data_IF_351562195503
#
_entry.id   IF_351562195503
#
_cell.length_a   1.000
_cell.length_b   1.000
_cell.length_c   1.000
_cell.angle_alpha   90.00
_cell.angle_beta   90.00
_cell.angle_gamma   90.00
#
_symmetry.space_group_name_H-M   'P 1'
#
loop_
_entity.id
_entity.type
_entity.pdbx_description
1 polymer ?
#
# COMPACT_ATOMS: atom_id res chain seq x y z
N UNK A 1 -6.62 -3.84 20.70
CA UNK A 1 -5.83 -5.31 20.71
C UNK A 1 -4.57 -4.81 20.95
N UNK A 2 -4.31 -5.00 22.58
CA UNK A 2 -2.97 -4.76 23.38
C UNK A 2 -1.54 -5.68 22.68
N UNK A 3 -0.80 -4.82 22.43
CA UNK A 3 0.41 -4.75 21.42
C UNK A 3 1.61 -4.82 22.95
N UNK A 4 2.98 -5.12 22.48
CA UNK A 4 3.81 -5.20 23.36
C UNK A 4 4.50 -3.26 22.78
N UNK A 5 5.06 -2.80 24.04
CA UNK A 5 5.49 -1.19 23.80
C UNK A 5 6.69 -1.28 22.55
N UNK A 6 7.42 -2.20 22.85
CA UNK A 6 8.91 -2.61 22.21
C UNK A 6 8.50 -2.73 20.38
N UNK A 7 7.86 -3.25 20.60
CA UNK A 7 7.17 -4.55 19.47
C UNK A 7 6.74 -3.18 18.60
N UNK A 8 5.64 -2.71 18.91
CA UNK A 8 4.75 -1.46 18.67
C UNK A 8 5.42 -0.33 18.04
N UNK A 9 6.63 0.20 18.68
CA UNK A 9 7.37 1.31 18.39
C UNK A 9 8.41 0.82 16.96
N UNK A 10 8.74 -0.28 16.96
CA UNK A 10 9.78 -0.54 16.06
C UNK A 10 8.46 -0.96 14.32
N UNK A 11 7.64 -1.58 15.01
CA UNK A 11 6.44 -1.67 13.85
C UNK A 11 5.66 -0.51 13.17
N UNK A 12 5.73 0.54 14.07
CA UNK A 12 5.21 1.95 13.46
C UNK A 12 6.46 2.90 12.71
N UNK A 13 7.73 2.30 12.93
CA UNK A 13 8.88 3.04 12.05
C UNK A 13 9.54 4.03 13.28
N UNK A 14 9.17 4.08 14.91
CA UNK A 14 10.00 4.90 15.25
C UNK A 14 11.22 4.98 15.00
N UNK A 15 11.34 3.73 15.52
CA UNK A 15 12.86 3.41 15.74
C UNK A 15 13.20 1.87 16.09
N UNK A 16 14.41 0.89 16.19
CA UNK A 16 14.47 -0.39 16.09
C UNK A 16 14.20 -0.87 17.86
N UNK A 17 13.90 -1.73 17.84
CA UNK A 17 13.41 -2.72 19.23
C UNK A 17 14.54 -2.36 20.23
N UNK A 18 15.69 -2.39 19.39
CA UNK A 18 16.68 -2.35 20.90
C UNK A 18 16.66 -0.60 21.24
N UNK A 19 15.84 0.61 20.32
CA UNK A 19 16.36 2.12 20.62
C UNK A 19 14.95 1.88 21.56
N UNK A 20 13.80 1.03 21.28
CA UNK A 20 12.91 1.39 21.87
C UNK A 20 12.56 0.87 23.83
N UNK A 21 13.62 0.28 23.85
CA UNK A 21 13.78 -0.18 25.13
C UNK A 21 14.64 0.95 25.81
N UNK A 22 15.41 1.62 25.00
CA UNK A 22 16.36 2.68 25.66
C UNK A 22 15.31 3.77 26.01
N UNK A 23 14.15 4.34 24.86
CA UNK A 23 13.23 5.19 25.09
C UNK A 23 12.68 4.86 26.03
N UNK A 24 11.89 3.79 26.43
CA UNK A 24 11.18 3.12 27.46
C UNK A 24 11.65 3.56 28.55
N UNK A 25 13.46 3.03 28.96
CA UNK A 25 13.99 3.20 29.96
C UNK A 25 14.29 4.78 29.86
N UNK A 26 14.39 5.44 29.67
CA UNK A 26 15.07 6.98 29.69
C UNK A 26 13.20 7.59 29.94
N UNK A 27 11.98 6.94 29.68
CA UNK A 27 10.92 7.61 30.38
C UNK A 27 10.07 8.73 29.07
N UNK A 28 10.61 8.12 28.10
CA UNK A 28 10.12 8.49 26.96
C UNK A 28 8.23 7.99 26.44
N UNK A 29 8.09 7.06 27.04
CA UNK A 29 6.45 6.75 26.71
C UNK A 29 5.69 6.47 27.78
N UNK A 30 4.41 6.89 27.70
CA UNK A 30 3.32 7.00 28.37
C UNK A 30 2.07 6.25 28.35
N UNK A 31 1.40 5.43 28.97
CA UNK A 31 0.15 4.82 29.21
C UNK A 31 -0.62 5.37 29.80
N UNK A 32 -1.59 5.65 29.08
CA UNK A 32 -2.95 6.42 30.11
C UNK A 32 -1.80 7.10 31.07
N UNK A 33 -1.13 7.98 30.64
CA UNK A 33 -0.82 8.95 31.23
C UNK A 33 0.60 8.55 32.44
N UNK A 34 0.48 7.43 32.49
CA UNK A 34 1.76 6.96 33.23
C UNK A 34 2.80 6.60 32.71
N UNK A 35 3.67 6.90 33.24
CA UNK A 35 5.79 6.93 32.37
C UNK A 35 5.76 5.40 32.46
N UNK A 36 5.55 4.73 31.04
CA UNK A 36 6.34 3.00 31.21
C UNK A 36 7.29 2.66 31.12
N UNK A 37 7.58 1.86 32.39
CA UNK A 37 8.91 0.90 32.66
C UNK A 37 9.55 0.17 32.06
N UNK A 38 8.31 -0.81 31.95
CA UNK A 38 8.71 -2.35 30.93
C UNK A 38 7.78 -2.14 29.83
N UNK A 39 9.49 -2.45 29.13
CA UNK A 39 9.48 -2.61 27.90
C UNK A 39 8.45 -3.46 27.02
N UNK A 40 8.54 -5.01 27.73
CA UNK A 40 7.58 -6.30 27.95
C UNK A 40 5.98 -5.94 27.55
N UNK A 41 5.40 -4.82 28.49
CA UNK A 41 4.37 -4.56 29.04
C UNK A 41 3.65 -4.37 27.51
N UNK A 42 2.34 -4.74 27.63
CA UNK A 42 1.43 -4.59 26.33
C UNK A 42 0.61 -3.47 26.86
N UNK A 43 -0.18 -2.93 25.82
CA UNK A 43 -0.57 -1.49 26.09
C UNK A 43 -1.23 -2.30 24.30
N UNK A 44 -2.91 -0.68 24.51
CA UNK A 44 -3.70 -0.57 23.98
C UNK A 44 -2.76 0.58 23.09
N UNK A 45 -2.59 0.42 21.74
CA UNK A 45 -2.01 1.50 20.79
C UNK A 45 -2.58 3.37 20.72
N UNK A 46 -4.04 3.04 21.24
CA UNK A 46 -4.37 4.38 21.46
C UNK A 46 -4.28 4.91 22.63
N UNK A 47 -3.72 4.32 23.63
CA UNK A 47 -3.32 4.84 25.17
C UNK A 47 -2.01 5.32 25.29
N UNK A 48 -0.94 4.79 24.06
CA UNK A 48 0.44 4.95 24.25
C UNK A 48 0.82 6.58 23.74
N UNK A 49 1.57 7.39 24.53
CA UNK A 49 2.31 8.22 24.23
C UNK A 49 3.35 8.61 23.79
N UNK A 50 4.34 9.13 22.95
CA UNK A 50 5.46 9.39 22.45
C UNK A 50 5.90 10.66 22.95
N UNK A 51 7.12 11.09 23.86
CA UNK A 51 7.67 12.57 24.48
C UNK A 51 6.03 13.09 24.60
N UNK A 52 4.94 12.63 25.25
CA UNK A 52 3.44 13.48 25.17
C UNK A 52 2.90 13.00 23.24
N UNK A 53 3.26 13.02 22.41
CA UNK A 53 2.67 12.95 21.53
C UNK A 53 1.91 11.40 21.12
N UNK A 54 0.46 11.21 20.86
CA UNK A 54 -0.11 10.37 19.81
C UNK A 54 0.69 9.40 19.25
N UNK A 55 0.40 8.12 19.14
CA UNK A 55 1.01 7.11 18.06
C UNK A 55 0.66 7.71 16.41
N UNK A 56 1.44 7.47 15.25
CA UNK A 56 1.11 7.71 13.93
C UNK A 56 0.72 7.25 13.90
N UNK A 57 -0.98 7.02 13.55
CA UNK A 57 -1.89 6.19 12.87
C UNK A 57 -1.94 4.48 13.30
N UNK A 58 -1.54 4.08 14.81
CA UNK A 58 -0.97 3.05 15.60
C UNK A 58 -2.44 1.90 15.15
N UNK A 59 -3.37 2.23 14.14
CA UNK A 59 -4.32 1.17 13.58
C UNK A 59 -3.67 0.84 12.25
N UNK A 60 -2.84 1.21 11.65
CA UNK A 60 -2.53 1.19 10.09
C UNK A 60 -2.84 2.10 9.34
N UNK A 61 -2.09 2.26 8.38
CA UNK A 61 -2.28 3.04 7.52
C UNK A 61 -3.10 2.54 6.07
N UNK A 62 -3.99 3.11 5.38
CA UNK A 62 -4.61 3.12 3.70
C UNK A 62 -4.43 4.57 3.38
N UNK A 63 -3.51 4.83 2.39
CA UNK A 63 -3.14 5.97 1.54
C UNK A 63 -3.94 5.77 0.33
N UNK A 64 -4.39 6.81 -0.06
CA UNK A 64 -5.10 7.45 -1.47
C UNK A 64 -3.78 8.34 -2.07
N UNK A 65 -3.37 7.79 -3.28
CA UNK A 65 -2.25 8.21 -4.15
C UNK A 65 -2.26 8.54 -5.69
N UNK A 66 -2.46 9.54 -6.00
CA UNK A 66 -2.26 10.37 -7.55
C UNK A 66 -0.48 9.54 -7.67
N UNK A 67 -0.84 8.49 -8.20
CA UNK A 67 0.65 8.41 -8.86
C UNK A 67 1.14 9.02 -9.89
N UNK A 68 2.01 9.48 -9.89
CA UNK A 68 2.32 10.44 -11.28
C UNK A 68 3.34 9.30 -11.89
N UNK A 69 3.60 9.79 -13.49
CA UNK A 69 4.49 8.68 -14.61
C UNK A 69 6.01 8.97 -13.85
N UNK A 70 6.43 8.12 -13.81
CA UNK A 70 8.10 7.90 -13.52
C UNK A 70 8.11 7.37 -12.18
N UNK A 71 7.32 6.70 -11.83
CA UNK A 71 7.38 5.93 -10.59
C UNK A 71 7.16 4.42 -10.84
N UNK A 72 7.86 3.58 -10.16
CA UNK A 72 7.23 1.77 -10.47
C UNK A 72 6.73 1.65 -8.78
N UNK A 73 5.77 1.01 -8.95
CA UNK A 73 5.06 -0.11 -7.56
C UNK A 73 5.46 -0.89 -7.08
N UNK A 74 7.45 -0.87 -6.79
CA UNK A 74 7.87 -2.11 -6.60
C UNK A 74 8.76 -1.93 -5.65
N UNK A 75 9.03 -2.33 -4.69
CA UNK A 75 10.48 -2.83 -3.26
C UNK A 75 11.68 -2.59 -3.72
N UNK A 76 11.37 -3.19 -5.35
CA UNK A 76 13.19 -3.77 -5.98
C UNK A 76 13.73 -2.17 -6.10
N UNK A 77 14.49 -1.78 -5.43
CA UNK A 77 15.29 -0.64 -5.72
C UNK A 77 16.22 -0.89 -7.52
N UNK A 78 16.50 -1.93 -7.91
CA UNK A 78 16.59 -2.55 -9.57
C UNK A 78 15.77 -1.87 -10.43
N UNK A 79 14.44 -1.49 -10.08
CA UNK A 79 13.60 -1.33 -11.43
C UNK A 79 13.13 0.05 -11.34
N UNK A 80 13.94 0.71 -10.33
CA UNK A 80 14.10 2.44 -10.49
C UNK A 80 13.50 3.48 -9.30
N UNK A 81 13.27 4.60 -9.58
CA UNK A 81 12.55 5.48 -8.13
C UNK A 81 11.13 4.56 -8.38
N UNK A 82 10.97 4.41 -6.94
CA UNK A 82 9.11 3.84 -6.82
C UNK A 82 8.37 4.92 -6.04
N UNK A 83 7.37 4.70 -5.83
CA UNK A 83 6.35 5.30 -5.41
C UNK A 83 6.54 5.58 -3.76
N UNK A 84 7.35 4.33 -3.41
CA UNK A 84 7.17 4.29 -1.19
C UNK A 84 8.24 5.82 -1.42
N UNK A 85 9.20 6.22 -2.17
CA UNK A 85 10.20 7.69 -2.08
C UNK A 85 8.74 8.55 -1.60
N UNK A 86 7.88 9.09 -2.02
CA UNK A 86 6.95 9.51 -1.92
C UNK A 86 6.54 10.05 -0.11
N UNK A 87 6.65 8.86 0.42
CA UNK A 87 5.81 8.56 1.71
C UNK A 87 6.43 9.29 2.89
N UNK A 88 6.59 9.53 4.06
CA UNK A 88 7.18 10.17 5.24
C UNK A 88 8.47 8.73 5.64
N UNK A 89 9.33 9.64 5.85
CA UNK A 89 10.56 8.05 6.23
C UNK A 89 10.36 7.24 7.35
N UNK A 90 9.26 7.90 8.41
CA UNK A 90 8.69 6.45 9.54
C UNK A 90 8.07 5.67 8.86
N UNK A 91 6.85 6.22 8.04
CA UNK A 91 6.31 4.94 7.20
C UNK A 91 6.83 3.87 6.25
N UNK A 92 7.81 4.76 5.67
CA UNK A 92 8.92 3.65 4.90
C UNK A 92 9.48 2.33 5.52
N UNK A 93 9.47 2.62 7.37
CA UNK A 93 10.07 1.50 7.93
C UNK A 93 9.46 0.71 8.82
N UNK A 94 8.06 0.95 8.29
CA UNK A 94 6.89 0.38 9.23
C UNK A 94 7.08 -1.39 8.95
N UNK A 95 6.78 -2.11 9.63
CA UNK A 95 6.16 -3.59 9.73
C UNK A 95 4.69 -3.94 10.26
N UNK A 96 4.27 -4.41 9.18
CA UNK A 96 4.69 -4.75 7.75
C UNK A 96 4.50 -3.63 7.03
N UNK A 97 5.84 -3.98 5.85
CA UNK A 97 5.96 -2.62 5.21
C UNK A 97 4.78 -2.18 4.02
N UNK A 98 4.40 -0.63 4.40
CA UNK A 98 3.59 -0.43 3.26
C UNK A 98 3.54 -0.41 1.63
N UNK A 99 2.91 -0.97 1.53
CA UNK A 99 2.58 -2.14 -0.33
C UNK A 99 1.57 -1.63 -0.67
N UNK A 100 1.70 -1.11 -2.07
CA UNK A 100 0.78 -0.80 -3.18
C UNK A 100 -0.45 -2.05 -3.11
N UNK A 101 -1.66 -1.67 -3.52
CA UNK A 101 -2.79 -2.33 -3.49
C UNK A 101 -3.01 -2.49 -5.21
N UNK A 102 -2.41 -3.43 -5.82
CA UNK A 102 -2.44 -3.46 -6.91
C UNK A 102 -0.90 -2.36 -7.85
N UNK A 103 -0.98 -2.50 -8.91
CA UNK A 103 0.05 -1.62 -9.49
C UNK A 103 -0.42 -1.32 -10.68
N UNK A 104 0.36 -0.09 -11.01
CA UNK A 104 0.45 0.46 -12.36
C UNK A 104 2.22 0.94 -12.97
N UNK A 105 1.68 0.50 -14.38
CA UNK A 105 2.94 0.63 -15.00
C UNK A 105 3.91 2.23 -14.84
N UNK A 106 4.95 2.10 -15.18
CA UNK A 106 5.98 3.03 -14.80
C UNK A 106 5.59 4.27 -15.10
N UNK A 107 4.67 4.06 -16.78
CA UNK A 107 4.22 5.51 -17.16
C UNK A 107 3.10 5.83 -17.50
N UNK A 108 2.28 4.68 -16.36
CA UNK A 108 0.93 5.19 -15.86
C UNK A 108 0.60 6.23 -14.61
N UNK A 109 -0.19 6.85 -15.03
CA UNK A 109 -0.78 7.81 -13.84
C UNK A 109 -1.63 7.16 -12.91
N UNK A 110 -2.28 8.05 -12.68
CA UNK A 110 -3.55 7.79 -11.42
C UNK A 110 -4.14 7.10 -10.29
N UNK A 111 -5.27 6.64 -9.81
CA UNK A 111 -5.50 6.16 -8.24
C UNK A 111 -4.89 5.33 -8.10
N UNK A 112 -3.68 4.85 -7.23
CA UNK A 112 -2.94 4.30 -6.43
C UNK A 112 -3.34 4.05 -4.89
N UNK A 113 -3.54 2.93 -3.96
CA UNK A 113 -4.05 2.86 -2.89
C UNK A 113 -2.80 2.15 -2.27
N UNK A 114 -2.68 2.61 -1.21
CA UNK A 114 -1.14 2.14 -0.42
C UNK A 114 -1.39 1.63 0.96
N UNK A 115 -0.64 0.84 1.87
CA UNK A 115 -1.50 -0.13 2.97
C UNK A 115 -0.02 -0.28 3.36
N UNK A 116 -0.41 -0.65 5.01
CA UNK A 116 0.68 -2.03 5.92
C UNK A 116 -0.13 -2.53 6.50
N UNK A 117 -1.14 -3.13 5.31
CA UNK A 117 -2.58 -3.94 6.45
C UNK A 117 -2.54 -4.89 5.28
N UNK A 118 -1.45 -5.70 5.39
CA UNK A 118 -1.46 -7.16 4.70
C UNK A 118 -2.66 -8.12 3.77
N UNK A 119 -3.64 -8.13 4.84
CA UNK A 119 -5.05 -8.53 4.50
C UNK A 119 -5.70 -8.03 3.51
N UNK A 120 -5.63 -6.43 4.12
CA UNK A 120 -6.56 -5.50 3.08
C UNK A 120 -5.90 -5.59 1.65
N UNK A 121 -4.58 -5.81 1.23
CA UNK A 121 -3.83 -6.10 0.15
C UNK A 121 -4.67 -7.06 -0.33
N UNK A 122 -4.63 -8.41 0.08
CA UNK A 122 -4.81 -9.51 0.09
C UNK A 122 -6.72 -9.56 -0.36
N UNK A 123 -7.34 -8.91 0.47
CA UNK A 123 -8.83 -8.75 -0.18
C UNK A 123 -8.95 -7.87 -1.20
N UNK A 124 -8.08 -6.89 -1.64
CA UNK A 124 -8.77 -5.74 -2.97
C UNK A 124 -7.91 -6.65 -4.15
N UNK A 125 -6.76 -7.11 -3.98
CA UNK A 125 -6.17 -7.68 -4.98
C UNK A 125 -6.09 -9.23 -5.57
N UNK A 126 -7.12 -10.14 -4.71
CA UNK A 126 -7.30 -11.63 -4.81
C UNK A 126 -8.31 -11.42 -5.63
N UNK A 127 -8.25 -12.67 -6.91
CA UNK A 127 -8.83 -13.07 -8.11
C UNK A 127 -10.40 -13.10 -7.55
N UNK A 128 -10.42 -13.59 -6.39
CA UNK A 128 -11.44 -14.56 -5.84
C UNK A 128 -12.42 -13.51 -5.16
N UNK A 129 -12.12 -12.48 -5.06
CA UNK A 129 -12.67 -11.39 -4.41
C UNK A 129 -13.45 -10.27 -5.56
N UNK A 130 -12.84 -10.74 -6.91
CA UNK A 130 -13.19 -9.64 -8.12
C UNK A 130 -13.45 -8.28 -8.24
N UNK A 131 -12.80 -7.96 -7.71
CA UNK A 131 -13.05 -6.21 -7.10
C UNK A 131 -12.94 -5.48 -8.82
N UNK A 132 -13.80 -4.81 -9.21
CA UNK A 132 -13.56 -4.25 -10.28
C UNK A 132 -12.35 -3.05 -10.49
N UNK A 133 -11.60 -3.07 -11.63
CA UNK A 133 -10.54 -1.80 -11.31
C UNK A 133 -10.89 -1.22 -13.08
N UNK A 134 -11.15 0.50 -12.84
CA UNK A 134 -11.72 0.61 -14.05
C UNK A 134 -10.66 2.12 -14.59
N UNK A 135 -10.01 2.12 -15.87
CA UNK A 135 -9.45 2.63 -16.11
C UNK A 135 -9.34 3.26 -17.64
N UNK A 136 -8.90 4.51 -17.88
CA UNK A 136 -9.01 5.40 -18.85
C UNK A 136 -8.15 5.37 -19.59
N UNK A 137 -7.90 4.97 -20.88
CA UNK A 137 -6.67 5.28 -21.88
C UNK A 137 -7.37 6.21 -23.45
N UNK A 138 -6.08 7.01 -23.06
CA UNK A 138 -6.14 7.94 -24.42
C UNK A 138 -5.71 7.29 -25.88
N UNK A 139 -6.18 7.49 -26.75
CA UNK A 139 -5.67 6.69 -27.79
C UNK A 139 -5.96 7.22 -29.11
N UNK A 140 -5.19 7.64 -29.71
CA UNK A 140 -4.86 8.06 -31.26
C UNK A 140 -5.28 7.68 -31.69
N UNK A 141 -6.12 6.82 -32.65
CA UNK A 141 -7.48 6.59 -32.92
C UNK A 141 -8.69 6.12 -32.33
N UNK A 142 -9.76 6.31 -33.24
CA UNK A 142 -11.07 5.65 -32.55
C UNK A 142 -11.10 4.26 -32.64
N UNK A 143 -12.21 3.94 -31.27
CA UNK A 143 -11.98 2.45 -31.26
C UNK A 143 -13.25 2.06 -32.50
N UNK A 144 -12.26 0.71 -32.98
CA UNK A 144 -13.62 0.13 -34.23
C UNK A 144 -14.78 -0.86 -33.17
N UNK A 145 -15.46 -1.06 -34.08
CA UNK A 145 -16.51 -1.66 -33.25
C UNK A 145 -16.07 -3.17 -33.42
N UNK A 146 -15.26 -3.73 -33.96
CA UNK A 146 -14.62 -4.79 -34.00
C UNK A 146 -13.75 -5.13 -32.74
N UNK A 147 -13.16 -4.07 -32.38
CA UNK A 147 -12.21 -4.34 -31.50
C UNK A 147 -13.53 -3.99 -29.67
N UNK A 148 -14.37 -3.18 -29.81
CA UNK A 148 -15.37 -2.87 -28.74
C UNK A 148 -15.64 -4.82 -28.38
N UNK A 149 -16.24 -5.58 -29.69
CA UNK A 149 -16.59 -6.43 -29.52
C UNK A 149 -15.68 -7.64 -29.56
N UNK A 150 -14.54 -7.52 -29.54
CA UNK A 150 -13.06 -8.74 -29.21
C UNK A 150 -13.06 -8.29 -27.70
N UNK A 151 -13.11 -7.61 -27.31
CA UNK A 151 -13.25 -7.04 -25.57
C UNK A 151 -14.17 -7.79 -24.53
N UNK A 152 -15.39 -7.01 -25.59
CA UNK A 152 -16.76 -8.10 -24.55
C UNK A 152 -16.97 -9.42 -24.69
N UNK A 153 -16.47 -10.22 -25.75
CA UNK A 153 -16.34 -11.72 -26.21
C UNK A 153 -15.04 -12.04 -25.05
N UNK A 154 -14.26 -11.52 -24.29
CA UNK A 154 -13.63 -12.70 -23.60
C UNK A 154 -12.25 -13.21 -23.94
N UNK A 155 -12.61 -13.29 -25.00
CA UNK A 155 -11.54 -14.27 -26.15
C UNK A 155 -9.93 -13.06 -26.51
N UNK A 156 -9.91 -11.97 -26.38
CA UNK A 156 -8.68 -11.31 -26.26
C UNK A 156 -7.40 -12.03 -25.63
N UNK A 157 -6.81 -12.65 -26.20
CA UNK A 157 -5.32 -13.06 -25.25
C UNK A 157 -4.28 -12.20 -26.14
N UNK A 158 -3.50 -11.79 -24.96
CA UNK A 158 -2.67 -10.83 -24.79
C UNK A 158 -0.85 -11.59 -24.92
N UNK A 159 -0.63 -11.20 -25.95
CA UNK A 159 1.69 -11.70 -25.52
C UNK A 159 1.73 -11.40 -24.39
N UNK A 160 2.05 -11.63 -23.44
CA UNK A 160 2.95 -10.91 -22.36
C UNK A 160 4.31 -11.76 -22.27
N UNK A 161 5.25 -11.42 -22.66
CA UNK A 161 6.51 -11.72 -23.02
C UNK A 161 7.31 -12.29 -21.61
N UNK A 162 6.23 -12.38 -20.60
CA UNK A 162 6.84 -13.12 -19.28
C UNK A 162 5.55 -14.42 -18.90
N UNK A 163 4.89 -14.71 -19.58
CA UNK A 163 3.84 -15.39 -19.45
C UNK A 163 2.71 -15.86 -20.89
N UNK A 164 2.87 -16.65 -21.73
CA UNK A 164 2.62 -16.33 -22.86
C UNK A 164 1.12 -17.35 -23.04
N UNK A 165 0.27 -17.28 -21.45
CA UNK A 165 -0.60 -18.06 -21.58
C UNK A 165 -1.60 -17.08 -20.79
N UNK A 166 -1.96 -15.86 -20.08
CA UNK A 166 -3.22 -15.70 -19.60
C UNK A 166 -3.69 -14.96 -20.10
N UNK A 167 -5.20 -15.39 -19.78
CA UNK A 167 -6.48 -15.02 -21.15
C UNK A 167 -6.98 -13.47 -19.79
N UNK A 168 -7.12 -12.84 -20.60
CA UNK A 168 -7.79 -11.05 -19.89
C UNK A 168 -8.73 -11.46 -20.22
N UNK A 169 -9.66 -11.57 -19.40
CA UNK A 169 -10.88 -11.07 -19.32
C UNK A 169 -11.18 -9.77 -19.17
N UNK A 170 -11.22 -8.77 -20.07
CA UNK A 170 -11.43 -7.50 -19.93
C UNK A 170 -13.31 -7.41 -20.34
N UNK A 171 -13.81 -6.96 -19.04
CA UNK A 171 -15.57 -7.27 -18.62
C UNK A 171 -15.89 -6.07 -19.99
N UNK A 172 -15.45 -4.33 -19.69
CA UNK A 172 -16.63 -3.54 -21.11
C UNK A 172 -15.41 -3.28 -21.26
N UNK A 173 -15.10 -2.46 -22.78
CA UNK A 173 -14.73 -0.68 -23.02
C UNK A 173 -15.94 -0.42 -23.66
N UNK A 174 -15.91 0.86 -22.92
CA UNK A 174 -17.17 2.23 -23.58
C UNK A 174 -16.42 3.29 -23.76
N UNK A 175 -16.24 3.32 -24.98
CA UNK A 175 -15.52 4.98 -25.78
C UNK A 175 -16.72 6.09 -25.11
N UNK A 176 -15.98 6.90 -24.44
CA UNK A 176 -16.39 8.20 -23.56
C UNK A 176 -16.34 9.30 -25.36
N UNK A 177 -17.50 9.53 -25.36
CA UNK A 177 -17.51 11.01 -26.20
C UNK A 177 -16.68 12.14 -25.47
N UNK A 178 -15.52 12.64 -26.52
CA UNK A 178 -14.54 13.71 -25.96
C UNK A 178 -15.92 14.89 -25.80
#
# INVERSE_FOLDING_TARGET
RMRRLDQLLANLGYCSRREARAWIQAGRLTVRGAVADDFGAKADPADVRVDGAPLDHPAGLLLLLHKPVGLVCSHDEREGPNVYSLLPPRWRTRNPQVTSIGRLDKDTSGLLLLTDQSELVHRLTSPKHKVPKVYRATVSTGLSPALVSLFASGTLQLKDEKSPSKRFKSRTITQLAG
#
